data_IF_692519776083
#
_entry.id   IF_692519776083
#
_cell.length_a   1.000
_cell.length_b   1.000
_cell.length_c   1.000
_cell.angle_alpha   90.00
_cell.angle_beta   90.00
_cell.angle_gamma   90.00
#
_symmetry.space_group_name_H-M   'P 1'
#
loop_
_entity.id
_entity.type
_entity.pdbx_description
1 polymer ?
#
# COMPACT_ATOMS: atom_id res chain seq x y z
N UNK A 1 2.32 36.71 48.47
CA UNK A 1 3.26 36.13 47.41
C UNK A 1 4.55 37.28 46.36
N UNK A 2 5.27 36.24 46.58
CA UNK A 2 5.77 36.88 45.71
C UNK A 2 5.32 37.22 44.07
N UNK A 3 5.14 38.46 43.87
CA UNK A 3 4.72 38.27 41.93
C UNK A 3 5.25 37.53 40.92
N UNK A 4 6.44 36.86 41.16
CA UNK A 4 7.17 35.83 40.42
C UNK A 4 6.63 34.62 40.40
N UNK A 5 6.36 34.29 41.56
CA UNK A 5 5.07 33.13 41.75
C UNK A 5 3.76 32.71 41.14
N UNK A 6 2.97 33.80 41.01
CA UNK A 6 1.88 33.93 40.51
C UNK A 6 1.96 34.26 38.85
N UNK A 7 3.19 34.47 38.01
CA UNK A 7 3.43 34.58 37.03
C UNK A 7 3.54 33.41 36.75
N UNK A 8 4.23 32.45 37.73
CA UNK A 8 4.97 31.01 37.18
C UNK A 8 4.00 30.12 37.02
N UNK A 9 2.55 29.91 37.74
CA UNK A 9 1.60 29.31 38.71
C UNK A 9 0.63 29.68 37.01
N UNK A 10 0.16 31.03 36.41
CA UNK A 10 -0.26 31.32 35.22
C UNK A 10 0.06 30.72 34.03
N UNK A 11 0.99 30.88 34.11
CA UNK A 11 2.07 30.43 32.44
C UNK A 11 1.75 28.79 32.30
N UNK A 12 1.98 28.36 33.94
CA UNK A 12 1.69 26.60 33.64
C UNK A 12 0.01 26.48 33.84
N UNK A 13 -0.73 26.98 33.88
CA UNK A 13 -2.27 26.56 33.98
C UNK A 13 -2.39 26.70 32.11
N UNK A 14 -2.36 28.05 31.81
CA UNK A 14 -2.22 28.03 30.34
C UNK A 14 -1.67 27.41 29.79
N UNK A 15 -0.41 26.61 29.29
CA UNK A 15 0.29 25.49 29.14
C UNK A 15 -1.12 24.39 29.11
N UNK A 16 -0.77 23.83 30.57
CA UNK A 16 -1.84 22.86 30.62
C UNK A 16 -3.00 22.89 30.20
N UNK A 17 -3.76 24.17 30.22
CA UNK A 17 -5.06 23.94 29.65
C UNK A 17 -4.97 24.10 27.85
N UNK A 18 -4.00 24.60 27.16
CA UNK A 18 -3.80 24.21 25.87
C UNK A 18 -3.25 22.78 25.36
N UNK A 19 -2.80 21.89 26.63
CA UNK A 19 -2.22 20.49 25.77
C UNK A 19 -3.67 19.92 26.51
N UNK A 20 -4.22 20.19 27.67
CA UNK A 20 -5.69 19.72 27.54
C UNK A 20 -6.37 20.37 26.44
N UNK A 21 -6.56 21.27 26.03
CA UNK A 21 -7.24 22.10 24.81
C UNK A 21 -7.59 21.70 23.50
N UNK A 22 -6.20 20.54 22.95
CA UNK A 22 -5.56 20.21 22.20
C UNK A 22 -6.40 19.48 21.07
N UNK A 23 -7.01 18.41 21.93
CA UNK A 23 -7.49 17.27 21.39
C UNK A 23 -9.05 17.93 20.59
N UNK A 24 -9.45 19.13 21.90
CA UNK A 24 -10.96 19.84 21.26
C UNK A 24 -10.90 20.47 20.24
N UNK A 25 -9.74 21.72 20.04
CA UNK A 25 -9.55 22.31 18.95
C UNK A 25 -8.82 21.73 17.47
N UNK A 26 -8.11 20.31 17.91
CA UNK A 26 -8.00 19.27 16.59
C UNK A 26 -8.88 18.58 15.92
N UNK A 27 -10.39 18.52 16.65
CA UNK A 27 -11.46 17.51 15.99
C UNK A 27 -12.23 18.74 15.09
N UNK A 28 -12.28 19.65 15.31
CA UNK A 28 -12.85 20.87 14.32
C UNK A 28 -12.24 21.32 12.91
N UNK A 29 -10.81 20.80 12.90
CA UNK A 29 -9.98 20.68 11.56
C UNK A 29 -9.94 18.97 11.08
N UNK A 30 -10.73 17.93 11.89
CA UNK A 30 -10.32 16.61 11.76
C UNK A 30 -11.54 16.20 10.72
N UNK A 31 -12.44 17.12 10.08
CA UNK A 31 -13.06 16.86 9.48
C UNK A 31 -12.82 15.83 8.11
N UNK A 32 -11.70 16.40 7.61
CA UNK A 32 -11.05 15.92 6.86
C UNK A 32 -10.24 14.73 6.97
N UNK A 33 -9.96 14.36 7.98
CA UNK A 33 -9.10 13.31 8.11
C UNK A 33 -9.76 12.08 9.25
N UNK A 34 -10.90 12.43 9.74
CA UNK A 34 -11.39 11.90 10.37
C UNK A 34 -12.13 10.41 9.88
N UNK A 35 -12.67 10.70 8.65
CA UNK A 35 -13.17 9.57 7.51
C UNK A 35 -12.35 8.53 7.44
N UNK A 36 -10.83 8.41 7.47
CA UNK A 36 -9.66 7.46 7.47
C UNK A 36 -9.68 6.96 9.51
N UNK A 37 -9.97 7.56 10.12
CA UNK A 37 -9.90 6.74 11.09
C UNK A 37 -11.56 6.51 11.92
N UNK A 38 -12.37 6.67 11.49
CA UNK A 38 -13.69 6.41 11.61
C UNK A 38 -13.56 5.22 11.04
N UNK A 39 -13.21 4.85 9.73
CA UNK A 39 -13.61 3.74 9.01
C UNK A 39 -12.84 2.49 9.31
N UNK A 40 -11.35 2.67 9.88
CA UNK A 40 -10.99 1.72 10.71
C UNK A 40 -11.07 1.17 11.99
N UNK A 41 -11.98 2.23 12.57
CA UNK A 41 -12.66 1.89 13.98
C UNK A 41 -13.45 1.10 13.42
N UNK A 42 -14.41 1.04 12.45
CA UNK A 42 -15.67 0.85 11.73
C UNK A 42 -15.49 -1.38 11.58
N UNK A 43 -14.04 -1.09 10.86
CA UNK A 43 -13.69 -2.60 10.48
C UNK A 43 -13.36 -3.26 11.41
N UNK A 44 -12.48 -2.98 12.62
CA UNK A 44 -12.67 -3.31 13.97
C UNK A 44 -13.27 -3.68 15.09
N UNK A 45 -14.34 -2.62 14.91
CA UNK A 45 -15.93 -3.32 15.37
C UNK A 45 -16.33 -4.59 14.65
N UNK A 46 -16.62 -4.61 13.39
CA UNK A 46 -17.45 -5.58 12.60
C UNK A 46 -16.43 -7.17 12.51
N UNK A 47 -14.54 -6.83 12.89
CA UNK A 47 -13.85 -8.17 13.14
C UNK A 47 -14.65 -8.43 14.69
N UNK A 48 -14.52 -7.82 15.52
CA UNK A 48 -14.77 -8.18 16.77
C UNK A 48 -16.07 -8.57 17.27
N UNK A 49 -17.15 -8.25 16.18
CA UNK A 49 -18.22 -9.11 16.04
C UNK A 49 -18.10 -10.52 15.67
N UNK A 50 -17.42 -10.39 14.30
CA UNK A 50 -17.47 -11.87 13.78
C UNK A 50 -16.80 -13.03 14.63
N UNK A 51 -15.81 -12.19 15.66
CA UNK A 51 -14.68 -13.62 16.49
C UNK A 51 -15.95 -14.09 17.72
N UNK A 52 -16.83 -13.02 18.35
CA UNK A 52 -17.86 -12.89 19.48
C UNK A 52 -18.86 -14.14 18.77
N UNK A 53 -19.06 -14.02 17.34
CA UNK A 53 -20.00 -15.02 17.08
C UNK A 53 -19.49 -16.11 16.28
N UNK A 54 -18.13 -16.53 16.05
CA UNK A 54 -17.71 -17.64 16.37
C UNK A 54 -17.51 -18.59 17.15
N UNK A 55 -16.77 -17.96 18.36
CA UNK A 55 -16.53 -17.97 19.81
C UNK A 55 -17.87 -18.57 20.11
N UNK A 56 -19.42 -18.24 20.34
CA UNK A 56 -20.63 -18.34 20.35
C UNK A 56 -21.09 -19.73 19.60
N UNK A 57 -20.77 -19.92 18.15
CA UNK A 57 -21.30 -21.27 17.52
C UNK A 57 -20.46 -22.25 18.20
N UNK A 58 -18.91 -21.89 18.25
CA UNK A 58 -18.11 -23.10 19.00
C UNK A 58 -19.02 -23.41 20.45
N UNK A 59 -19.20 -22.68 21.25
CA UNK A 59 -19.65 -22.51 22.29
C UNK A 59 -20.86 -24.36 21.83
N UNK A 60 -21.63 -24.04 20.89
CA UNK A 60 -22.74 -24.08 21.09
C UNK A 60 -23.09 -25.63 20.54
N UNK A 61 -21.77 -25.35 19.28
CA UNK A 61 -21.15 -27.19 18.76
C UNK A 61 -20.89 -27.96 19.97
N UNK A 62 -19.91 -27.45 20.91
CA UNK A 62 -19.25 -28.06 21.85
C UNK A 62 -20.52 -28.52 22.83
N UNK A 63 -21.48 -27.44 23.02
CA UNK A 63 -22.73 -28.35 24.21
C UNK A 63 -23.18 -28.78 23.58
N UNK A 64 -23.94 -29.28 21.99
CA UNK A 64 -24.68 -29.78 21.44
C UNK A 64 -24.30 -31.27 21.18
N UNK A 65 -22.31 -31.35 20.71
CA UNK A 65 -21.72 -32.79 21.13
C UNK A 65 -22.02 -33.11 22.93
N UNK A 66 -21.99 -32.27 23.57
CA UNK A 66 -22.15 -32.91 25.00
C UNK A 66 -23.18 -32.82 25.35
N UNK A 67 -24.14 -32.56 24.48
CA UNK A 67 -25.50 -33.21 25.07
C UNK A 67 -26.37 -34.25 24.53
N UNK A 68 -25.21 -34.51 23.28
CA UNK A 68 -25.62 -35.65 22.27
C UNK A 68 -24.49 -36.82 23.47
N UNK A 69 -23.77 -36.83 24.02
CA UNK A 69 -22.69 -37.66 24.40
C UNK A 69 -23.68 -37.91 25.90
N UNK A 70 -24.33 -37.25 26.34
CA UNK A 70 -24.90 -37.37 27.60
C UNK A 70 -26.48 -37.89 27.14
N UNK A 71 -26.61 -38.55 26.12
CA UNK A 71 -28.27 -39.12 24.95
C UNK A 71 -29.41 -38.34 25.80
N UNK A 72 -29.34 -36.63 25.87
CA UNK A 72 -30.34 -35.78 25.59
C UNK A 72 -30.88 -35.50 24.40
N UNK A 73 -30.22 -36.07 23.11
CA UNK A 73 -30.47 -35.89 22.06
C UNK A 73 -30.45 -36.81 21.13
N UNK A 74 -31.61 -37.29 20.62
CA UNK A 74 -31.86 -38.41 20.13
C UNK A 74 -31.29 -38.32 18.49
N UNK A 75 -30.38 -40.07 18.23
CA UNK A 75 -29.41 -39.95 16.69
C UNK A 75 -29.95 -39.26 15.44
N UNK A 76 -31.44 -39.16 15.21
CA UNK A 76 -32.33 -38.50 14.37
C UNK A 76 -31.81 -37.29 14.37
N UNK A 77 -31.62 -36.44 15.43
CA UNK A 77 -31.81 -35.14 15.45
C UNK A 77 -30.20 -34.49 15.38
N UNK A 78 -29.17 -35.01 16.03
CA UNK A 78 -28.23 -34.47 16.11
C UNK A 78 -27.47 -34.21 14.94
N UNK A 79 -27.40 -35.00 13.95
CA UNK A 79 -26.74 -34.88 12.74
C UNK A 79 -27.02 -33.77 11.90
N UNK A 80 -28.35 -32.94 11.90
CA UNK A 80 -28.92 -32.25 11.61
C UNK A 80 -28.46 -30.65 12.01
N UNK A 81 -29.13 -30.84 13.25
CA UNK A 81 -28.44 -29.93 14.23
C UNK A 81 -26.87 -29.21 13.71
N UNK A 82 -26.19 -30.11 14.15
CA UNK A 82 -24.57 -30.40 14.21
C UNK A 82 -23.98 -30.06 12.58
N UNK A 83 -24.57 -30.24 11.48
CA UNK A 83 -24.68 -29.69 10.18
C UNK A 83 -24.97 -28.11 9.89
N UNK A 84 -26.29 -27.91 10.57
CA UNK A 84 -26.81 -26.57 10.53
C UNK A 84 -25.19 -25.33 11.30
N UNK A 85 -24.95 -26.02 12.38
CA UNK A 85 -24.09 -25.05 13.39
C UNK A 85 -22.53 -24.86 12.36
N UNK A 86 -22.52 -25.98 11.75
CA UNK A 86 -21.45 -26.61 10.76
C UNK A 86 -21.03 -25.50 9.97
N UNK A 87 -22.28 -25.22 9.13
CA UNK A 87 -22.60 -24.40 8.18
C UNK A 87 -22.16 -22.80 8.56
N UNK A 88 -22.91 -22.48 9.76
CA UNK A 88 -22.51 -21.23 10.12
C UNK A 88 -21.57 -20.70 10.73
N UNK A 89 -20.59 -21.56 11.48
CA UNK A 89 -19.19 -21.51 11.79
C UNK A 89 -18.40 -21.36 10.80
N UNK A 90 -18.63 -22.27 9.63
CA UNK A 90 -17.86 -21.72 8.43
C UNK A 90 -18.00 -21.05 7.52
N UNK A 91 -19.29 -20.03 7.60
CA UNK A 91 -19.47 -19.34 6.89
C UNK A 91 -18.92 -17.90 8.06
N UNK A 92 -19.23 -17.84 8.90
CA UNK A 92 -18.06 -16.90 9.82
C UNK A 92 -16.79 -16.58 9.43
N UNK A 93 -16.08 -17.87 9.31
CA UNK A 93 -15.00 -17.84 9.29
C UNK A 93 -14.42 -17.39 8.02
N UNK A 94 -15.43 -17.62 7.00
CA UNK A 94 -14.86 -17.22 5.53
C UNK A 94 -14.95 -15.56 5.84
N UNK A 95 -15.88 -15.02 6.26
CA UNK A 95 -16.06 -13.63 6.51
C UNK A 95 -14.80 -12.90 7.39
N UNK A 96 -13.94 -13.54 8.15
CA UNK A 96 -12.51 -13.17 9.10
C UNK A 96 -11.71 -13.40 7.91
N UNK A 97 -11.65 -14.42 7.30
CA UNK A 97 -10.20 -14.54 6.26
C UNK A 97 -10.47 -13.21 5.30
N UNK A 98 -11.68 -13.12 5.13
CA UNK A 98 -11.68 -12.16 3.99
C UNK A 98 -11.38 -10.64 4.30
N UNK A 99 -11.74 -10.03 5.84
CA UNK A 99 -11.46 -9.27 6.63
C UNK A 99 -10.16 -9.32 6.80
N UNK A 100 -9.58 -10.18 7.02
CA UNK A 100 -7.99 -10.64 7.31
C UNK A 100 -6.92 -10.15 6.18
N UNK A 101 -7.98 -11.00 5.10
CA UNK A 101 -6.96 -10.84 3.78
C UNK A 101 -6.80 -9.16 3.22
N UNK A 102 -8.08 -8.44 3.25
CA UNK A 102 -8.03 -6.74 3.13
C UNK A 102 -7.23 -6.21 4.09
N UNK A 103 -6.98 -6.54 5.76
CA UNK A 103 -6.01 -5.67 6.24
C UNK A 103 -4.50 -6.18 5.96
N UNK A 104 -4.26 -7.40 5.59
CA UNK A 104 -3.16 -7.71 5.26
C UNK A 104 -2.45 -7.23 4.22
N UNK A 105 -3.61 -6.97 2.68
CA UNK A 105 -3.20 -6.28 1.53
C UNK A 105 -3.09 -4.49 2.07
N UNK A 106 -3.87 -4.21 2.88
CA UNK A 106 -3.04 -2.60 3.29
C UNK A 106 -2.36 -2.40 3.87
N UNK A 107 -1.91 -3.46 4.82
CA UNK A 107 -0.63 -3.18 5.25
C UNK A 107 0.37 -3.27 4.71
N UNK A 108 0.13 -4.23 3.36
CA UNK A 108 1.57 -4.54 2.40
C UNK A 108 1.72 -2.95 1.70
N UNK A 109 0.98 -2.47 1.21
CA UNK A 109 0.36 -1.23 0.25
C UNK A 109 1.38 0.17 1.31
N UNK A 110 0.83 0.01 2.38
CA UNK A 110 1.26 1.10 2.97
C UNK A 110 2.73 0.59 3.26
N UNK A 111 3.01 -0.47 3.34
CA UNK A 111 4.96 -0.44 3.65
C UNK A 111 5.31 -0.24 2.16
N UNK A 112 5.30 -0.71 1.09
CA UNK A 112 5.44 -0.30 -0.48
C UNK A 112 5.35 1.26 -0.40
N UNK A 113 4.26 2.13 0.09
CA UNK A 113 4.28 3.49 -0.44
C UNK A 113 5.13 4.51 0.64
N UNK A 114 5.65 3.85 1.60
CA UNK A 114 6.44 4.11 2.92
C UNK A 114 8.04 3.97 2.38
N UNK A 115 8.19 3.11 1.84
CA UNK A 115 9.72 2.67 1.25
C UNK A 115 9.75 3.70 -0.51
N UNK A 116 9.02 3.66 -0.96
CA UNK A 116 8.56 4.60 -2.41
C UNK A 116 9.11 6.08 -1.56
N UNK A 117 8.21 6.54 -0.80
CA UNK A 117 8.48 7.65 -0.42
C UNK A 117 10.21 8.20 0.41
N UNK A 118 10.13 6.96 0.85
CA UNK A 118 11.71 6.88 0.85
C UNK A 118 12.92 7.15 0.32
N UNK A 119 12.96 6.44 -0.85
CA UNK A 119 13.43 6.11 -2.08
C UNK A 119 13.35 8.01 -2.95
N UNK A 120 12.07 7.97 -2.58
CA UNK A 120 11.82 9.50 -3.71
C UNK A 120 12.54 10.14 -2.76
N UNK A 121 12.40 10.75 -1.31
CA UNK A 121 13.37 11.56 -0.49
C UNK A 121 14.95 11.60 -0.62
N UNK A 122 15.38 10.52 -0.86
CA UNK A 122 16.80 10.27 -1.01
C UNK A 122 17.48 10.03 -2.70
N UNK A 123 16.47 10.01 -3.41
CA UNK A 123 16.82 10.45 -4.61
C UNK A 123 16.77 12.13 -4.77
N UNK A 124 16.11 13.04 -4.00
CA UNK A 124 15.74 14.21 -3.69
C UNK A 124 16.86 14.86 -3.21
N UNK A 125 17.26 14.29 -2.14
CA UNK A 125 18.61 14.76 -1.35
C UNK A 125 19.75 14.47 -2.45
N UNK A 126 19.82 13.60 -2.93
CA UNK A 126 21.10 13.01 -4.03
C UNK A 126 21.30 14.39 -4.75
N UNK A 127 19.91 14.84 -5.26
CA UNK A 127 19.72 15.97 -6.40
C UNK A 127 20.39 17.26 -6.29
N UNK A 128 20.08 17.59 -4.74
CA UNK A 128 20.35 18.89 -3.52
C UNK A 128 21.98 18.59 -3.12
N UNK A 129 22.53 17.18 -3.27
CA UNK A 129 23.78 17.14 -2.57
C UNK A 129 24.72 17.80 -3.95
N UNK A 130 25.28 19.16 -2.99
CA UNK A 130 26.52 19.89 -3.91
C UNK A 130 27.89 18.72 -4.15
N UNK A 131 27.40 18.19 -5.59
CA UNK A 131 28.51 17.39 -5.94
C UNK A 131 29.87 18.01 -6.72
N UNK A 132 30.33 18.36 -5.86
CA UNK A 132 31.85 18.98 -6.21
C UNK A 132 32.81 17.81 -7.25
N UNK A 133 31.84 17.31 -7.62
CA UNK A 133 32.18 15.96 -8.89
C UNK A 133 31.20 15.41 -9.31
N UNK A 134 30.15 16.24 -10.21
CA UNK A 134 29.46 15.80 -11.14
C UNK A 134 29.59 16.05 -12.62
N UNK A 135 30.70 16.49 -12.67
CA UNK A 135 30.93 16.96 -14.28
C UNK A 135 32.37 16.27 -14.88
N UNK A 136 32.51 14.90 -14.46
CA UNK A 136 33.03 14.32 -16.12
C UNK A 136 32.37 12.68 -16.31
N UNK A 137 31.83 12.66 -15.70
CA UNK A 137 30.82 10.82 -16.20
C UNK A 137 29.69 10.95 -16.81
N UNK A 138 28.61 12.16 -17.00
CA UNK A 138 27.77 12.29 -17.96
C UNK A 138 28.58 12.62 -19.22
N UNK A 139 29.28 13.37 -19.36
CA UNK A 139 30.59 14.15 -20.18
C UNK A 139 31.06 12.58 -21.06
N UNK A 140 31.69 11.74 -20.19
CA UNK A 140 32.18 10.90 -20.62
C UNK A 140 31.50 9.87 -21.54
N UNK A 141 30.50 9.65 -20.65
CA UNK A 141 29.23 8.58 -21.71
C UNK A 141 28.86 9.10 -23.25
N UNK A 142 28.22 10.82 -22.72
CA UNK A 142 28.00 11.42 -23.98
C UNK A 142 29.22 11.18 -25.56
N UNK A 143 30.53 11.58 -24.81
CA UNK A 143 31.66 11.20 -25.59
C UNK A 143 31.55 9.87 -26.40
N UNK A 144 31.36 8.74 -25.40
CA UNK A 144 31.28 7.30 -25.65
C UNK A 144 30.00 7.18 -26.71
N UNK A 145 29.20 8.00 -26.21
CA UNK A 145 27.49 7.91 -27.17
C UNK A 145 27.95 8.36 -28.33
N UNK A 146 28.30 9.64 -28.48
CA UNK A 146 29.05 10.30 -29.85
C UNK A 146 30.43 9.72 -30.54
N UNK A 147 31.27 9.32 -29.89
CA UNK A 147 31.89 8.21 -30.91
C UNK A 147 31.56 7.15 -31.48
N UNK A 148 31.00 6.33 -30.73
CA UNK A 148 29.99 5.17 -31.16
C UNK A 148 29.20 5.57 -32.36
N UNK A 149 28.56 6.73 -32.67
CA UNK A 149 27.38 7.35 -33.74
C UNK A 149 28.53 7.76 -34.69
N UNK A 150 29.71 8.30 -34.44
CA UNK A 150 30.29 8.68 -35.65
C UNK A 150 30.98 7.30 -35.96
N UNK A 151 31.19 6.26 -35.39
CA UNK A 151 31.96 5.25 -36.27
C UNK A 151 30.51 4.33 -36.90
N UNK A 152 29.45 4.79 -36.58
CA UNK A 152 28.46 3.86 -37.28
C UNK A 152 27.50 4.87 -37.88
N UNK A 153 28.24 6.07 -38.67
CA UNK A 153 27.94 6.85 -40.00
C UNK A 153 28.48 6.10 -40.90
N UNK A 154 27.67 4.93 -41.38
CA UNK A 154 27.96 4.13 -42.31
C UNK A 154 27.53 5.12 -43.59
N UNK A 155 28.03 4.64 -44.50
CA UNK A 155 27.54 6.06 -45.37
C UNK A 155 26.31 5.41 -46.21
N UNK A 156 25.39 6.75 -46.53
CA UNK A 156 24.00 6.55 -47.06
C UNK A 156 23.82 5.35 -47.71
N UNK A 157 23.39 3.94 -48.06
CA UNK A 157 22.96 3.27 -49.20
C UNK A 157 21.83 3.59 -49.97
N UNK A 158 21.22 4.72 -49.85
CA UNK A 158 20.19 4.44 -51.06
C UNK A 158 18.63 5.21 -50.14
N UNK A 159 17.56 4.50 -50.87
CA UNK A 159 16.18 5.34 -50.39
C UNK A 159 15.58 4.00 -50.17
N UNK A 160 14.68 3.98 -49.17
CA UNK A 160 13.77 2.70 -48.91
C UNK A 160 12.25 2.75 -50.12
N UNK A 161 12.69 1.58 -50.49
CA UNK A 161 11.72 1.52 -51.44
C UNK A 161 10.18 1.96 -51.50
N UNK A 162 9.39 2.04 -50.34
CA UNK A 162 8.37 1.92 -49.49
C UNK A 162 7.92 3.55 -49.45
N UNK A 163 8.79 4.30 -48.51
CA UNK A 163 8.38 5.47 -48.11
C UNK A 163 9.66 6.48 -48.73
N UNK A 164 10.55 6.44 -49.51
CA UNK A 164 11.44 7.23 -50.19
C UNK A 164 12.36 7.77 -48.45
N UNK A 165 12.20 7.33 -47.94
CA UNK A 165 13.89 8.02 -46.55
C UNK A 165 15.06 7.64 -47.01
N UNK A 166 15.90 7.93 -46.98
CA UNK A 166 17.35 7.76 -46.85
C UNK A 166 17.67 6.86 -45.62
N UNK A 167 18.43 5.59 -45.84
CA UNK A 167 18.62 4.68 -45.25
C UNK A 167 19.86 4.25 -45.52
N UNK A 168 20.60 3.56 -44.36
CA UNK A 168 21.84 3.19 -43.75
C UNK A 168 22.17 1.76 -44.19
N UNK A 169 23.60 1.32 -44.77
CA UNK A 169 24.03 0.21 -45.29
C UNK A 169 23.76 -0.84 -44.38
N UNK A 170 23.83 -0.73 -43.08
CA UNK A 170 23.54 -1.30 -41.61
C UNK A 170 22.14 -1.59 -41.66
N UNK A 171 21.05 -1.05 -42.10
CA UNK A 171 19.72 -0.64 -41.58
C UNK A 171 19.03 -2.25 -42.12
N UNK A 172 18.84 -3.08 -41.49
CA UNK A 172 17.74 -4.09 -41.73
C UNK A 172 16.48 -3.83 -42.19
N UNK A 173 15.85 -2.30 -41.11
CA UNK A 173 14.69 -1.82 -41.38
C UNK A 173 14.20 -0.82 -41.66
N UNK A 174 13.69 -0.33 -42.14
CA UNK A 174 13.14 1.27 -42.49
C UNK A 174 13.25 1.93 -41.17
N UNK A 175 13.88 2.85 -40.44
CA UNK A 175 13.17 3.43 -39.39
C UNK A 175 12.36 4.31 -39.35
N UNK A 176 11.64 4.79 -40.73
CA UNK A 176 10.25 5.51 -40.88
C UNK A 176 9.14 4.63 -40.84
N UNK A 177 9.38 3.82 -41.89
CA UNK A 177 7.67 2.98 -42.10
C UNK A 177 7.72 1.43 -42.11
N UNK A 178 9.49 0.69 -40.90
CA UNK A 178 9.21 -0.78 -40.49
C UNK A 178 9.74 -1.70 -41.69
N UNK A 179 9.45 -1.70 -42.84
CA UNK A 179 9.51 -2.01 -43.98
C UNK A 179 11.05 -2.83 -44.09
N UNK A 180 11.57 -3.90 -44.00
CA UNK A 180 12.77 -4.97 -44.26
C UNK A 180 13.27 -3.97 -46.05
N UNK A 181 14.86 -3.77 -45.57
CA UNK A 181 15.38 -3.57 -46.67
C UNK A 181 16.55 -4.39 -47.03
N UNK A 182 16.67 -5.52 -46.29
CA UNK A 182 17.30 -6.74 -46.93
C UNK A 182 16.87 -7.75 -46.63
N UNK A 183 16.93 -8.79 -47.58
CA UNK A 183 15.42 -10.11 -47.46
C UNK A 183 16.14 -11.02 -46.74
#
# INVERSE_FOLDING_TARGET
MDIGSVFLVLALAVLVGLFISQPFFRSFNAKYLSADTAQVDSVEHRRSALLAERDRLFSALQDLDFDFALGKIPEEDYPVQRAELLRHAAGVLRELDTLEGHQADAAVEERIEREVAARRADAASRRLRPTGQSAPEEDELEELIARRRAQRKDRAAGFCPKCGQVVQRSDAFCSNCGTRLHD
#
